data_IF_701840648419
#
_entry.id   IF_701840648419
#
_cell.length_a   1.000
_cell.length_b   1.000
_cell.length_c   1.000
_cell.angle_alpha   90.00
_cell.angle_beta   90.00
_cell.angle_gamma   90.00
#
_symmetry.space_group_name_H-M   'P 1'
#
loop_
_entity.id
_entity.type
_entity.pdbx_description
1 polymer ?
#
# COMPACT_ATOMS: atom_id res chain seq x y z
N UNK A 1 -3.20 17.82 18.53
CA UNK A 1 -2.60 16.43 17.69
C UNK A 1 -3.76 15.13 17.69
N UNK A 2 -4.62 14.58 17.01
CA UNK A 2 -5.30 13.26 17.08
C UNK A 2 -4.25 12.20 17.42
N UNK A 3 -3.66 11.27 18.17
CA UNK A 3 -2.33 10.65 17.79
C UNK A 3 -3.58 9.43 17.22
N UNK A 4 -4.63 9.15 17.08
CA UNK A 4 -5.14 7.68 16.48
C UNK A 4 -5.43 7.86 15.05
N UNK A 5 -5.18 8.88 14.35
CA UNK A 5 -5.66 9.15 13.14
C UNK A 5 -4.79 8.07 12.54
N UNK A 6 -3.36 7.70 12.56
CA UNK A 6 -2.27 7.63 12.20
C UNK A 6 -1.85 6.01 12.45
N UNK A 7 -3.04 5.43 13.54
CA UNK A 7 -2.65 4.36 14.57
C UNK A 7 -3.14 3.21 13.56
N UNK A 8 -2.16 2.41 13.29
CA UNK A 8 -2.25 0.75 12.79
C UNK A 8 -2.86 -0.25 13.03
N UNK A 9 -3.79 -0.80 12.53
CA UNK A 9 -4.78 -2.13 12.93
C UNK A 9 -5.66 -2.17 11.81
N UNK A 10 -6.14 -3.33 12.16
CA UNK A 10 -6.88 -4.67 11.64
C UNK A 10 -8.46 -3.81 10.45
N UNK A 11 -8.30 -4.04 9.40
CA UNK A 11 -9.79 -3.37 8.49
C UNK A 11 -10.85 -3.49 9.16
N UNK A 12 -11.24 -4.50 9.97
CA UNK A 12 -12.24 -4.11 10.92
C UNK A 12 -12.95 -3.16 11.78
N UNK A 13 -11.35 -2.72 12.78
CA UNK A 13 -11.48 -1.62 13.72
C UNK A 13 -10.68 -0.50 12.67
N UNK A 14 -10.79 -0.42 11.58
CA UNK A 14 -10.86 1.32 10.89
C UNK A 14 -12.19 1.15 9.63
N UNK A 15 -12.91 0.71 10.05
CA UNK A 15 -14.12 0.79 8.98
C UNK A 15 -14.23 2.10 8.55
N UNK A 16 -13.94 3.33 9.41
CA UNK A 16 -14.41 4.81 8.78
C UNK A 16 -12.95 4.76 7.95
N UNK A 17 -11.92 4.67 7.93
CA UNK A 17 -11.04 4.82 6.90
C UNK A 17 -11.26 3.95 5.96
N UNK A 18 -11.66 2.98 5.83
CA UNK A 18 -12.12 2.24 4.64
C UNK A 18 -13.27 2.62 4.23
N UNK A 19 -14.57 3.47 4.70
CA UNK A 19 -15.82 3.99 4.19
C UNK A 19 -15.39 5.22 3.41
N UNK A 20 -14.26 6.14 3.65
CA UNK A 20 -13.73 7.50 3.32
C UNK A 20 -13.24 6.85 1.78
N UNK A 21 -12.57 6.21 1.61
CA UNK A 21 -12.32 6.02 0.26
C UNK A 21 -13.30 5.62 -0.61
N UNK A 22 -14.41 5.23 -0.76
CA UNK A 22 -15.45 5.48 -1.58
C UNK A 22 -15.78 6.44 -2.34
N UNK A 23 -15.13 6.02 -3.64
CA UNK A 23 -15.45 7.24 -4.69
C UNK A 23 -14.56 7.82 -4.66
N UNK A 24 -13.01 7.82 -4.41
CA UNK A 24 -11.91 8.33 -4.09
C UNK A 24 -11.55 7.28 -5.56
N UNK A 25 -10.75 8.44 -6.52
CA UNK A 25 -9.53 7.71 -7.56
C UNK A 25 -8.19 7.43 -6.93
N UNK A 26 -7.72 5.97 -7.10
CA UNK A 26 -6.66 5.52 -6.83
C UNK A 26 -5.41 6.48 -7.70
N UNK A 27 -4.22 7.15 -7.01
CA UNK A 27 -3.53 7.94 -8.05
C UNK A 27 -2.45 7.34 -8.35
N UNK A 28 -1.81 6.31 -7.78
CA UNK A 28 -0.34 5.30 -7.23
C UNK A 28 -1.25 4.33 -6.13
N UNK A 29 -0.49 3.40 -6.69
CA UNK A 29 0.37 1.98 -6.03
C UNK A 29 1.59 1.87 -6.06
N UNK A 30 1.60 1.56 -4.74
CA UNK A 30 3.81 1.24 -5.02
C UNK A 30 4.02 0.58 -3.81
N UNK A 31 4.52 -0.90 -3.68
CA UNK A 31 4.98 -1.87 -3.14
C UNK A 31 6.50 -1.48 -2.80
N UNK A 32 6.73 -1.36 -1.39
CA UNK A 32 7.85 -1.21 -0.70
C UNK A 32 8.53 -2.37 -0.22
N UNK A 33 8.65 -2.86 -0.79
CA UNK A 33 9.59 -3.90 -0.14
C UNK A 33 10.68 -4.46 0.34
N UNK A 34 11.08 -5.01 1.24
CA UNK A 34 12.20 -5.33 2.15
C UNK A 34 13.32 -5.62 1.33
N UNK A 35 13.34 -6.21 0.39
CA UNK A 35 14.19 -6.35 -0.22
C UNK A 35 14.30 -6.01 -2.06
N UNK A 36 15.40 -5.59 -2.14
CA UNK A 36 15.90 -4.91 -3.42
C UNK A 36 14.97 -5.69 -4.50
N UNK A 37 14.27 -5.16 -5.62
CA UNK A 37 13.75 -5.84 -6.94
C UNK A 37 14.38 -7.14 -7.46
N UNK A 38 15.76 -7.02 -7.72
CA UNK A 38 16.79 -7.38 -8.69
C UNK A 38 17.56 -8.56 -7.35
N UNK A 39 17.42 -8.45 -6.49
CA UNK A 39 17.59 -9.11 -5.54
C UNK A 39 16.27 -10.39 -5.58
N UNK A 40 15.49 -9.91 -4.81
CA UNK A 40 14.48 -10.85 -5.12
C UNK A 40 13.95 -11.87 -6.18
N UNK A 41 14.56 -11.08 -7.88
CA UNK A 41 14.59 -12.03 -9.22
C UNK A 41 15.94 -13.21 -8.64
N UNK A 42 17.16 -13.13 -8.03
CA UNK A 42 18.28 -13.57 -8.46
C UNK A 42 17.91 -14.92 -7.05
N UNK A 43 18.15 -14.23 -5.75
CA UNK A 43 17.93 -15.07 -4.99
C UNK A 43 16.77 -15.70 -4.54
N UNK A 44 15.43 -15.48 -4.51
CA UNK A 44 14.31 -16.24 -4.65
C UNK A 44 13.92 -16.75 -5.50
N UNK A 45 14.05 -16.35 -7.27
CA UNK A 45 13.48 -17.08 -8.51
C UNK A 45 12.27 -16.39 -8.90
N UNK A 46 11.91 -15.45 -8.12
CA UNK A 46 10.59 -15.08 -8.36
C UNK A 46 10.57 -13.86 -9.97
N UNK A 47 9.72 -14.41 -10.46
CA UNK A 47 9.89 -13.58 -11.85
C UNK A 47 9.62 -12.40 -11.86
N UNK A 48 10.57 -11.27 -12.62
CA UNK A 48 10.52 -9.95 -12.45
C UNK A 48 9.34 -9.04 -12.49
N UNK A 49 8.32 -9.34 -13.62
CA UNK A 49 6.91 -8.72 -13.39
C UNK A 49 5.96 -9.29 -12.35
N UNK A 50 6.44 -10.10 -11.45
CA UNK A 50 5.86 -10.51 -10.27
C UNK A 50 6.46 -10.01 -8.39
N UNK A 51 7.55 -9.13 -9.39
CA UNK A 51 8.64 -8.96 -7.58
C UNK A 51 7.38 -7.60 -7.22
N UNK A 52 6.47 -6.75 -7.67
CA UNK A 52 5.09 -6.59 -6.87
C UNK A 52 4.36 -7.18 -6.22
N UNK A 53 3.84 -8.41 -6.75
CA UNK A 53 2.78 -9.43 -6.23
C UNK A 53 3.41 -10.08 -4.97
N UNK A 54 4.90 -10.24 -5.28
CA UNK A 54 5.48 -11.45 -4.28
C UNK A 54 6.24 -11.39 -3.31
N UNK A 55 6.88 -9.83 -3.47
CA UNK A 55 8.10 -9.29 -2.43
C UNK A 55 7.27 -9.20 -1.11
N UNK A 56 7.97 -9.28 -0.09
CA UNK A 56 7.53 -9.07 1.33
C UNK A 56 7.31 -7.48 1.38
N UNK A 57 6.27 -6.88 2.06
CA UNK A 57 6.61 -5.65 2.33
C UNK A 57 5.48 -4.73 2.84
N UNK A 58 5.02 -3.46 2.96
CA UNK A 58 4.22 -2.80 2.89
C UNK A 58 3.25 -2.48 1.25
N UNK A 59 2.32 -2.26 1.07
CA UNK A 59 1.85 -1.30 -0.29
C UNK A 59 0.92 0.09 0.21
N UNK A 60 1.62 0.88 -0.53
CA UNK A 60 0.80 2.54 -0.17
C UNK A 60 0.53 2.56 -1.19
N UNK A 61 -1.16 2.70 -0.90
CA UNK A 61 -1.74 3.72 -2.43
C UNK A 61 -2.26 5.26 -2.14
N UNK A 62 -2.33 6.12 -2.90
CA UNK A 62 -2.34 7.51 -3.14
C UNK A 62 -3.55 7.49 -3.84
N UNK A 63 -4.48 8.66 -3.34
CA UNK A 63 -5.99 9.16 -3.84
C UNK A 63 -5.70 10.54 -3.90
N UNK A 64 -7.30 11.17 -5.55
CA UNK A 64 -7.00 12.30 -5.58
C UNK A 64 -7.42 13.17 -4.68
N UNK A 65 -7.97 12.97 -3.75
CA UNK A 65 -8.28 13.44 -2.69
C UNK A 65 -7.07 13.96 -1.49
N UNK A 66 -5.57 13.52 -1.89
CA UNK A 66 -4.44 13.29 -1.36
C UNK A 66 -4.39 12.82 0.19
N UNK A 67 -5.07 11.98 -0.04
CA UNK A 67 -5.03 10.93 1.25
C UNK A 67 -4.04 10.00 0.54
N UNK A 68 -3.27 9.55 1.77
CA UNK A 68 -2.11 7.81 1.08
C UNK A 68 -2.25 6.62 2.21
N UNK A 69 -2.75 5.97 2.19
CA UNK A 69 -3.14 4.54 2.72
C UNK A 69 -1.79 3.73 2.63
N UNK A 70 -1.40 3.11 3.92
CA UNK A 70 -0.53 1.84 3.85
C UNK A 70 -1.02 0.68 4.33
N UNK A 71 -1.30 -0.52 3.36
CA UNK A 71 -1.65 -1.75 4.09
C UNK A 71 -0.24 -2.61 4.65
N UNK A 72 -0.41 -3.22 5.32
CA UNK A 72 0.79 -4.20 5.75
C UNK A 72 0.34 -5.73 6.27
N UNK A 73 1.52 -6.66 5.93
CA UNK A 73 1.09 -7.81 6.68
C UNK A 73 0.85 -8.20 8.01
N UNK A 74 0.09 -8.45 8.85
CA UNK A 74 0.14 -8.39 9.87
C UNK A 74 0.08 -9.73 10.53
N UNK A 75 0.85 -10.77 10.55
CA UNK A 75 1.16 -12.52 10.79
C UNK A 75 0.07 -12.72 12.33
N UNK A 76 1.04 -11.89 13.15
CA UNK A 76 0.55 -12.18 14.30
C UNK A 76 -1.21 -12.40 14.50
N UNK A 77 -2.31 -11.11 13.79
CA UNK A 77 -3.19 -11.36 13.74
C UNK A 77 -4.08 -12.10 12.49
N UNK A 78 -3.24 -12.57 12.01
CA UNK A 78 -3.39 -13.41 10.76
C UNK A 78 -4.30 -12.42 9.82
N UNK A 79 -4.06 -11.13 9.57
CA UNK A 79 -4.61 -10.12 8.77
C UNK A 79 -3.68 -9.62 8.29
N UNK A 80 -4.13 -8.42 7.15
CA UNK A 80 -3.59 -7.17 7.20
C UNK A 80 -3.82 -6.12 7.82
N UNK A 81 -3.11 -4.98 8.08
CA UNK A 81 -3.34 -3.80 8.83
C UNK A 81 -3.32 -2.70 8.07
N UNK A 82 -4.39 -1.60 8.39
CA UNK A 82 -4.11 -0.22 7.67
C UNK A 82 -3.66 0.62 8.60
N UNK A 83 -3.03 1.73 7.99
CA UNK A 83 -2.90 2.73 8.34
C UNK A 83 -2.74 4.12 7.20
N UNK A 84 -2.79 5.07 8.32
CA UNK A 84 -2.69 6.98 7.35
C UNK A 84 -1.59 7.19 7.16
N UNK A 85 -0.95 7.08 6.22
CA UNK A 85 0.67 7.88 5.75
C UNK A 85 0.31 9.51 5.75
N UNK A 86 -0.49 9.20 5.24
CA UNK A 86 -1.27 11.14 5.02
C UNK A 86 -2.37 11.35 4.86
N UNK A 87 -2.98 12.34 5.71
CA UNK A 87 -4.22 13.09 5.34
C UNK A 87 -4.45 13.77 4.36
N UNK A 88 -5.99 14.13 3.95
CA UNK A 88 -6.13 15.22 3.24
C UNK A 88 -5.72 16.65 3.65
N UNK A 89 -5.58 16.71 4.26
CA UNK A 89 -4.74 18.26 5.15
C UNK A 89 -3.41 18.24 5.27
N UNK A 90 -2.69 17.40 4.13
CA UNK A 90 -1.30 17.17 4.41
C UNK A 90 -0.54 16.57 5.19
N UNK A 91 -1.30 15.73 6.52
CA UNK A 91 -0.33 15.92 7.95
C UNK A 91 0.02 14.68 7.90
N UNK A 92 1.38 14.28 7.80
CA UNK A 92 1.78 12.89 7.95
C UNK A 92 1.54 11.86 8.84
N UNK A 93 2.44 10.71 9.42
CA UNK A 93 2.97 10.26 10.69
C UNK A 93 4.22 10.63 10.23
N UNK A 94 4.83 9.98 11.43
CA UNK A 94 6.10 10.28 11.65
C UNK A 94 6.83 9.16 10.74
N UNK A 95 6.58 8.51 10.66
CA UNK A 95 6.70 7.11 10.04
C UNK A 95 6.47 6.91 8.50
N UNK A 96 7.28 7.25 7.36
CA UNK A 96 6.50 7.32 6.03
C UNK A 96 7.87 6.07 5.07
N UNK A 97 6.85 5.79 4.45
CA UNK A 97 7.69 4.65 4.14
C UNK A 97 8.64 4.74 3.01
N UNK A 98 8.21 6.14 2.11
CA UNK A 98 9.07 6.61 1.24
C UNK A 98 10.46 7.27 1.81
N UNK A 99 10.64 7.55 3.35
CA UNK A 99 11.59 7.93 3.69
C UNK A 99 12.46 6.79 4.42
N UNK A 100 11.75 5.63 4.44
CA UNK A 100 12.92 4.80 4.98
C UNK A 100 13.32 3.69 3.95
N UNK A 101 15.03 3.59 4.16
CA UNK A 101 15.90 3.53 3.58
C UNK A 101 16.42 2.36 3.31
N UNK A 102 15.74 1.26 4.04
CA UNK A 102 15.39 -0.24 4.25
C UNK A 102 14.54 -0.74 3.42
N UNK A 103 13.83 0.38 2.88
CA UNK A 103 12.28 -0.02 1.36
C UNK A 103 12.46 0.17 0.44
N UNK A 104 12.25 -1.03 -0.78
CA UNK A 104 12.81 -1.01 -2.02
C UNK A 104 11.45 -0.27 -2.93
N UNK A 105 11.19 0.63 -3.66
CA UNK A 105 9.74 0.97 -3.80
C UNK A 105 9.85 0.36 -5.21
N UNK A 106 8.55 -0.47 -5.78
CA UNK A 106 8.09 -0.81 -6.66
C UNK A 106 6.91 -0.43 -7.49
N UNK A 107 6.66 0.69 -8.64
CA UNK A 107 5.57 0.86 -9.12
C UNK A 107 4.39 0.29 -9.44
N UNK A 108 3.34 -0.01 -9.64
CA UNK A 108 2.15 -0.62 -10.03
C UNK A 108 2.64 -0.62 -11.84
N UNK A 109 2.70 0.76 -11.83
CA UNK A 109 3.12 0.80 -13.83
C UNK A 109 4.37 -0.01 -14.18
N UNK A 110 5.30 -0.15 -13.00
CA UNK A 110 6.52 -0.87 -13.14
C UNK A 110 6.60 -1.62 -14.42
N UNK A 111 7.79 -1.23 -15.57
CA UNK A 111 7.52 -1.72 -17.04
C UNK A 111 8.29 -3.21 -16.45
N UNK A 112 9.21 -3.41 -15.21
CA UNK A 112 10.17 -4.73 -15.22
C UNK A 112 9.77 -5.88 -13.76
N UNK A 113 9.60 -4.77 -12.63
CA UNK A 113 8.98 -5.30 -11.84
C UNK A 113 7.70 -5.41 -11.43
N UNK A 114 6.84 -5.08 -12.29
CA UNK A 114 5.02 -5.21 -12.41
C UNK A 114 4.11 -5.93 -13.15
N UNK A 115 3.24 -5.84 -13.58
CA UNK A 115 2.54 -6.42 -14.93
C UNK A 115 1.29 -5.42 -14.87
N UNK A 116 0.70 -5.64 -15.53
CA UNK A 116 -0.47 -4.82 -16.67
C UNK A 116 -1.97 -4.89 -15.71
N UNK A 117 -1.53 -6.32 -14.68
CA UNK A 117 -2.78 -6.35 -13.64
C UNK A 117 -2.83 -5.44 -12.84
N UNK A 118 -1.90 -5.01 -11.70
CA UNK A 118 -1.34 -3.91 -11.24
C UNK A 118 -2.12 -2.36 -11.12
N UNK A 119 -1.31 -1.90 -13.16
CA UNK A 119 -1.30 -0.75 -13.25
C UNK A 119 -2.84 -0.44 -13.91
N UNK A 120 -3.47 -1.32 -13.99
CA UNK A 120 -5.27 -1.02 -14.32
C UNK A 120 -6.28 -0.66 -13.24
N UNK A 121 -5.10 -0.43 -12.27
CA UNK A 121 -6.34 0.29 -10.96
C UNK A 121 -5.85 1.40 -10.79
N UNK A 122 -4.66 1.54 -11.30
CA UNK A 122 -4.27 3.20 -11.61
C UNK A 122 -5.65 4.00 -12.30
N UNK A 123 -5.86 5.40 -11.95
CA UNK A 123 -6.76 6.12 -12.14
C UNK A 123 -8.47 5.72 -11.92
N UNK A 124 -8.73 4.16 -11.37
CA UNK A 124 -10.13 4.02 -11.29
C UNK A 124 -10.41 4.38 -10.19
N UNK A 125 -11.57 4.28 -9.71
CA UNK A 125 -12.55 4.54 -8.65
C UNK A 125 -12.99 3.89 -7.65
N UNK A 126 -12.52 3.56 -6.61
CA UNK A 126 -13.59 2.81 -5.39
C UNK A 126 -15.23 3.01 -5.75
N UNK A 127 -15.89 1.87 -6.00
CA UNK A 127 -16.88 1.42 -5.72
C UNK A 127 -17.61 0.94 -4.32
N UNK A 128 -16.82 0.28 -3.90
CA UNK A 128 -16.88 -0.32 -2.38
C UNK A 128 -15.61 -1.08 -2.00
N UNK A 129 -15.82 -1.62 -0.92
CA UNK A 129 -15.04 -2.34 -0.24
C UNK A 129 -15.68 -3.43 0.43
N UNK A 130 -15.20 -4.32 0.63
CA UNK A 130 -15.37 -5.55 1.59
C UNK A 130 -14.04 -6.46 2.22
N UNK A 131 -14.35 -6.87 3.16
CA UNK A 131 -13.42 -7.19 4.12
C UNK A 131 -14.03 -8.70 3.71
N UNK A 132 -12.96 -9.68 3.36
CA UNK A 132 -13.18 -11.08 3.42
C UNK A 132 -12.73 -11.94 4.60
N UNK A 133 -13.68 -12.81 5.35
CA UNK A 133 -13.19 -13.39 6.84
C UNK A 133 -13.39 -14.92 5.93
#
# INVERSE_FOLDING_TARGET
MKPFLYTEDIPSNRSEVLDSLKGLAILNLTRYSWEPPDMAVLEYGIEAKEVFSLTAGCLIMSFDSGLIIGYGSQPSKNSVTIWIEKNEAAETSEELAEEDNELYPVDATDAVYSNNFWARFVGQRISNITILK
#
